data_IF_881784921036
#
_entry.id   IF_881784921036
#
_cell.length_a   1.000
_cell.length_b   1.000
_cell.length_c   1.000
_cell.angle_alpha   90.00
_cell.angle_beta   90.00
_cell.angle_gamma   90.00
#
_symmetry.space_group_name_H-M   'P 1'
#
loop_
_entity.id
_entity.type
_entity.pdbx_description
1 polymer ?
#
# COMPACT_ATOMS: atom_id res chain seq x y z
N UNK A 1 2.38 13.65 20.12
CA UNK A 1 1.67 13.03 19.56
C UNK A 1 1.86 12.92 18.29
N UNK A 2 2.00 13.58 17.38
CA UNK A 2 2.89 13.49 15.92
C UNK A 2 4.02 12.40 15.55
N UNK A 3 4.97 12.46 16.87
CA UNK A 3 6.26 11.45 16.86
C UNK A 3 5.60 10.29 17.71
N UNK A 4 5.05 9.81 18.28
CA UNK A 4 4.43 8.52 18.63
C UNK A 4 3.59 8.35 17.46
N UNK A 5 2.35 9.01 16.64
CA UNK A 5 2.10 8.15 15.39
C UNK A 5 2.75 8.23 14.37
N UNK A 6 4.03 8.71 14.24
CA UNK A 6 5.30 8.53 12.97
C UNK A 6 5.53 6.79 13.61
N UNK A 7 6.11 7.07 14.73
CA UNK A 7 6.89 5.90 15.21
C UNK A 7 6.11 4.35 15.11
N UNK A 8 4.30 4.72 15.25
CA UNK A 8 3.02 3.39 15.12
C UNK A 8 3.53 3.64 13.88
N UNK A 9 3.09 4.15 12.71
CA UNK A 9 2.74 3.95 11.01
C UNK A 9 4.77 3.31 10.79
N UNK A 10 5.82 3.47 11.19
CA UNK A 10 6.93 2.68 10.68
C UNK A 10 6.86 1.67 11.50
N UNK A 11 6.54 1.28 12.88
CA UNK A 11 6.50 -0.34 13.22
C UNK A 11 5.47 -0.99 12.68
N UNK A 12 4.35 -0.30 12.18
CA UNK A 12 2.71 -0.80 11.37
C UNK A 12 3.43 -1.43 10.25
N UNK A 13 4.28 -0.44 8.96
CA UNK A 13 4.55 -1.21 7.82
C UNK A 13 5.84 -2.19 8.19
N UNK A 14 6.66 -2.04 9.00
CA UNK A 14 7.30 -3.04 9.22
C UNK A 14 6.56 -4.35 9.91
N UNK A 15 5.72 -4.54 10.96
CA UNK A 15 5.25 -5.51 11.29
C UNK A 15 4.35 -6.46 10.29
N UNK A 16 3.40 -5.59 9.90
CA UNK A 16 2.40 -6.04 8.76
C UNK A 16 3.47 -6.51 7.76
N UNK A 17 4.89 -6.31 7.15
CA UNK A 17 5.04 -7.16 6.32
C UNK A 17 5.71 -8.39 6.71
N UNK A 18 6.17 -8.33 7.87
CA UNK A 18 6.25 -9.95 8.40
C UNK A 18 5.35 -11.04 8.99
N UNK A 19 4.31 -9.96 9.53
CA UNK A 19 2.87 -10.65 9.69
C UNK A 19 2.30 -11.51 8.86
N UNK A 20 1.72 -10.72 7.44
CA UNK A 20 0.79 -11.19 6.94
C UNK A 20 1.28 -11.94 5.90
N UNK A 21 2.35 -12.16 5.39
CA UNK A 21 2.85 -13.43 4.79
C UNK A 21 2.70 -14.37 5.64
N UNK A 22 3.04 -14.85 6.81
CA UNK A 22 3.00 -16.08 7.73
C UNK A 22 1.64 -16.57 7.92
N UNK A 23 0.74 -15.65 8.08
CA UNK A 23 -0.70 -15.59 8.34
C UNK A 23 -1.11 -16.21 7.25
N UNK A 24 -1.38 -16.04 6.14
CA UNK A 24 -1.77 -16.35 4.90
C UNK A 24 -1.47 -17.31 4.26
N UNK A 25 0.08 -17.87 4.37
CA UNK A 25 0.98 -19.06 3.93
C UNK A 25 0.28 -20.22 4.88
N UNK A 26 0.19 -20.00 6.60
CA UNK A 26 -0.71 -20.70 7.47
C UNK A 26 -1.76 -21.17 7.00
N UNK A 27 -2.72 -20.06 6.63
CA UNK A 27 -4.02 -20.54 6.28
C UNK A 27 -4.15 -21.36 4.65
N UNK A 28 -3.53 -21.38 4.22
CA UNK A 28 -3.13 -22.18 2.57
C UNK A 28 -2.59 -23.45 3.07
N UNK A 29 -0.96 -23.90 4.04
CA UNK A 29 -1.04 -24.96 4.28
C UNK A 29 -1.82 -26.02 5.25
N UNK A 30 -2.42 -25.22 6.50
CA UNK A 30 -3.48 -25.92 6.98
C UNK A 30 -4.80 -26.55 6.21
N UNK A 31 -5.44 -25.41 5.15
CA UNK A 31 -6.56 -25.88 4.68
C UNK A 31 -6.27 -26.85 3.37
N UNK A 32 -4.92 -26.75 2.86
CA UNK A 32 -4.08 -27.88 1.32
C UNK A 32 -5.14 -27.24 0.53
N UNK A 33 -5.99 -25.32 0.66
CA UNK A 33 -6.37 -25.12 -0.70
C UNK A 33 -5.09 -24.16 -1.39
N UNK A 34 -5.70 -24.23 -3.17
CA UNK A 34 -4.56 -24.25 -4.12
C UNK A 34 -4.80 -22.96 -5.08
N UNK A 35 -4.12 -22.42 -5.86
CA UNK A 35 -4.84 -21.41 -6.76
C UNK A 35 -5.43 -22.44 -7.51
N UNK A 36 -6.81 -21.56 -8.28
CA UNK A 36 -7.40 -21.79 -9.72
C UNK A 36 -6.24 -22.49 -10.96
N UNK A 37 -5.16 -21.35 -10.97
CA UNK A 37 -3.97 -21.57 -11.84
C UNK A 37 -2.79 -22.30 -11.74
N UNK A 38 -2.77 -22.72 -10.73
CA UNK A 38 -1.77 -23.75 -10.16
C UNK A 38 -0.88 -23.33 -9.50
N UNK A 39 -0.08 -24.22 -8.94
CA UNK A 39 1.28 -24.05 -8.15
C UNK A 39 1.85 -23.35 -8.88
N UNK A 40 2.40 -22.02 -7.95
CA UNK A 40 3.46 -21.03 -7.99
C UNK A 40 4.79 -21.75 -7.91
N UNK A 41 5.84 -21.21 -8.58
CA UNK A 41 7.21 -21.50 -8.61
C UNK A 41 8.19 -21.73 -9.75
N UNK A 42 9.48 -21.46 -9.37
CA UNK A 42 10.35 -20.79 -10.18
C UNK A 42 10.44 -20.98 -11.94
N UNK A 43 9.25 -22.74 -12.19
CA UNK A 43 9.11 -23.16 -13.21
C UNK A 43 8.11 -22.98 -13.84
N UNK A 44 6.91 -22.18 -12.89
CA UNK A 44 5.46 -21.97 -13.16
C UNK A 44 5.66 -20.25 -14.16
N UNK A 45 5.44 -21.15 -15.72
CA UNK A 45 5.34 -20.19 -16.36
C UNK A 45 4.17 -19.49 -16.47
N UNK A 46 3.38 -19.23 -15.90
CA UNK A 46 2.03 -19.30 -15.18
C UNK A 46 1.62 -17.72 -16.40
N UNK A 47 2.54 -16.57 -16.45
CA UNK A 47 1.92 -15.08 -16.91
C UNK A 47 2.57 -15.70 -18.76
N UNK A 48 2.75 -16.39 -19.06
CA UNK A 48 2.99 -17.47 -20.28
C UNK A 48 1.98 -17.91 -20.48
N UNK A 49 0.98 -18.09 -19.88
CA UNK A 49 -0.49 -19.32 -19.92
C UNK A 49 -0.87 -18.30 -20.09
N UNK A 50 -1.07 -17.65 -19.31
CA UNK A 50 -2.60 -16.56 -19.36
C UNK A 50 -1.96 -15.08 -18.91
N UNK A 51 -1.68 -14.84 -20.05
CA UNK A 51 -1.27 -13.29 -20.04
C UNK A 51 -2.12 -12.10 -19.58
N UNK A 52 -3.79 -12.43 -19.65
CA UNK A 52 -4.48 -11.77 -18.96
C UNK A 52 -4.26 -11.49 -17.68
N UNK A 53 -3.73 -11.99 -16.94
CA UNK A 53 -4.02 -12.09 -15.03
C UNK A 53 -3.15 -10.76 -14.99
N UNK A 54 -3.87 -10.04 -14.43
CA UNK A 54 -3.34 -8.98 -13.48
C UNK A 54 -3.16 -9.60 -12.22
N UNK A 55 -1.56 -9.83 -11.59
CA UNK A 55 -1.20 -10.41 -10.54
C UNK A 55 0.54 -10.56 -10.75
N UNK A 56 1.37 -10.33 -9.41
CA UNK A 56 2.72 -9.70 -9.10
C UNK A 56 3.05 -10.72 -9.67
N UNK A 57 4.22 -10.41 -10.53
CA UNK A 57 5.33 -10.79 -11.04
C UNK A 57 7.25 -10.29 -10.76
N UNK A 58 7.39 -11.41 -9.94
CA UNK A 58 8.85 -10.77 -9.46
C UNK A 58 10.11 -10.77 -10.40
N UNK A 59 9.67 -11.44 -11.82
CA UNK A 59 10.74 -11.52 -12.37
C UNK A 59 10.08 -10.45 -13.62
N UNK A 60 9.35 -9.74 -13.68
CA UNK A 60 8.98 -8.54 -14.50
C UNK A 60 9.67 -7.40 -14.20
N UNK A 61 11.32 -7.21 -14.94
CA UNK A 61 11.61 -6.41 -14.80
C UNK A 61 11.25 -4.70 -15.12
N UNK A 62 10.62 -4.47 -14.02
CA UNK A 62 10.31 -3.14 -13.93
C UNK A 62 11.19 -1.86 -14.15
N UNK A 63 10.99 -1.26 -15.49
CA UNK A 63 12.07 -0.67 -15.64
C UNK A 63 11.86 0.83 -14.84
N UNK A 64 12.30 1.35 -13.59
CA UNK A 64 12.65 2.39 -13.47
C UNK A 64 13.73 2.96 -14.52
N UNK A 65 13.34 4.00 -14.78
CA UNK A 65 14.38 5.12 -15.81
C UNK A 65 14.43 6.18 -15.07
N UNK A 66 15.45 7.20 -14.82
CA UNK A 66 16.39 8.04 -13.94
C UNK A 66 14.92 9.45 -15.28
N UNK A 67 15.01 9.30 -16.29
CA UNK A 67 14.12 9.81 -17.08
C UNK A 67 12.47 9.77 -16.72
N UNK A 68 11.93 8.35 -16.21
CA UNK A 68 10.70 8.53 -15.69
C UNK A 68 10.42 9.17 -14.53
N UNK A 69 10.85 8.89 -13.52
CA UNK A 69 11.44 9.48 -12.09
C UNK A 69 11.24 11.19 -12.31
N UNK A 70 12.20 11.98 -13.10
CA UNK A 70 12.01 13.25 -13.44
C UNK A 70 10.68 13.75 -13.99
N UNK A 71 10.36 12.97 -15.07
CA UNK A 71 9.08 12.85 -15.41
C UNK A 71 8.10 12.99 -14.41
N UNK A 72 7.94 11.85 -13.50
CA UNK A 72 6.71 11.79 -12.96
C UNK A 72 7.17 12.78 -11.60
N UNK A 73 8.33 13.61 -10.91
CA UNK A 73 8.66 14.36 -10.34
C UNK A 73 8.19 15.90 -10.49
N UNK A 74 8.09 16.32 -12.19
CA UNK A 74 7.39 17.05 -12.53
C UNK A 74 5.82 17.23 -12.21
N UNK A 75 5.34 16.04 -12.50
CA UNK A 75 3.89 16.09 -12.50
C UNK A 75 3.32 16.32 -11.03
N UNK A 76 3.63 15.52 -9.91
CA UNK A 76 3.67 16.04 -8.30
C UNK A 76 4.25 17.43 -8.10
N UNK A 77 5.19 17.86 -8.70
CA UNK A 77 5.53 19.25 -8.46
C UNK A 77 4.08 19.92 -8.99
N UNK A 78 3.77 19.83 -10.33
CA UNK A 78 2.06 20.36 -10.95
C UNK A 78 1.29 20.31 -9.27
N UNK A 79 1.29 19.55 -9.02
CA UNK A 79 0.10 18.81 -8.40
C UNK A 79 0.28 19.85 -6.97
N UNK A 80 1.50 20.01 -6.14
CA UNK A 80 1.62 20.22 -5.19
C UNK A 80 1.75 21.96 -5.26
N UNK A 81 2.14 22.27 -6.18
CA UNK A 81 2.28 24.04 -6.58
C UNK A 81 0.93 24.29 -6.80
N UNK A 82 -0.23 23.88 -7.57
CA UNK A 82 -1.30 23.89 -8.18
C UNK A 82 -2.02 24.11 -6.67
N UNK A 83 -1.90 22.58 -6.08
CA UNK A 83 -2.79 22.65 -4.55
C UNK A 83 -2.45 23.93 -4.60
N UNK A 84 -1.05 25.02 -3.93
CA UNK A 84 -0.75 26.22 -2.84
C UNK A 84 -1.84 27.53 -3.68
N UNK A 85 -1.76 27.37 -5.14
CA UNK A 85 -2.11 28.61 -5.65
C UNK A 85 -4.41 28.02 -5.61
N UNK A 86 -4.87 27.15 -5.86
CA UNK A 86 -5.74 26.99 -5.72
C UNK A 86 -6.33 27.12 -4.11
N UNK A 87 -5.82 26.86 -3.12
CA UNK A 87 -5.82 26.92 -1.33
C UNK A 87 -5.98 28.51 -1.61
N UNK A 88 -4.84 29.01 -2.15
CA UNK A 88 -4.96 30.69 -2.11
C UNK A 88 -6.06 31.01 -2.82
N UNK A 89 -6.40 31.40 -3.98
CA UNK A 89 -7.83 31.75 -4.56
C UNK A 89 -9.04 31.54 -3.47
N UNK A 90 -9.08 30.35 -3.00
CA UNK A 90 -10.42 29.46 -2.54
C UNK A 90 -10.31 30.61 -1.23
N UNK A 91 -9.60 31.10 -0.55
CA UNK A 91 -8.96 31.52 1.03
C UNK A 91 -9.26 33.22 0.55
N UNK A 92 -9.01 33.55 -0.48
CA UNK A 92 -9.23 34.65 -1.09
C UNK A 92 -10.85 35.33 -1.64
N UNK A 93 -11.27 34.28 -1.85
CA UNK A 93 -12.77 34.46 -1.95
C UNK A 93 -13.50 34.06 -0.94
N UNK A 94 -13.15 33.89 -0.21
CA UNK A 94 -14.11 33.42 1.79
C UNK A 94 -14.77 32.38 1.09
N UNK A 95 -14.91 31.41 0.14
CA UNK A 95 -15.64 30.02 -0.15
C UNK A 95 -16.02 28.78 1.13
N UNK A 96 -16.68 29.04 1.71
CA UNK A 96 -16.69 28.78 3.26
C UNK A 96 -17.14 27.20 3.07
N UNK A 97 -17.50 26.61 1.97
CA UNK A 97 -17.72 25.09 1.45
C UNK A 97 -16.58 24.58 1.16
N UNK A 98 -15.72 25.00 0.63
CA UNK A 98 -14.50 24.79 -0.04
C UNK A 98 -12.96 24.64 1.11
N UNK A 99 -13.19 25.48 2.24
CA UNK A 99 -11.89 25.78 3.17
C UNK A 99 -11.32 24.00 3.57
N UNK A 100 -10.54 23.26 2.88
CA UNK A 100 -10.27 21.82 2.79
C UNK A 100 -8.57 22.04 3.02
N UNK A 101 -8.13 21.03 3.71
CA UNK A 101 -6.46 21.01 3.72
C UNK A 101 -5.87 20.91 2.24
N UNK A 102 -4.66 21.55 2.15
CA UNK A 102 -3.76 21.71 1.18
C UNK A 102 -3.84 20.68 -0.03
N UNK A 103 -3.58 19.15 0.81
CA UNK A 103 -3.03 18.32 -0.10
C UNK A 103 -4.12 17.62 -0.71
N UNK A 104 -5.52 17.86 0.22
CA UNK A 104 -6.85 17.65 -1.02
C UNK A 104 -6.60 17.89 -2.62
N UNK A 105 -6.51 19.13 -2.30
CA UNK A 105 -6.46 19.78 -3.75
C UNK A 105 -5.26 19.52 -4.31
N UNK A 106 -4.28 18.83 -4.07
CA UNK A 106 -2.84 18.27 -4.72
C UNK A 106 -3.57 17.02 -5.58
N UNK A 107 -4.66 16.09 -4.36
CA UNK A 107 -4.77 15.22 -5.15
C UNK A 107 -5.79 15.25 -5.86
N UNK A 108 -7.01 16.24 -6.22
CA UNK A 108 -7.62 16.44 -7.41
C UNK A 108 -6.69 16.79 -7.92
N UNK A 109 -6.29 17.46 -8.40
CA UNK A 109 -5.28 17.95 -9.24
C UNK A 109 -4.68 16.49 -9.95
N UNK A 110 -4.36 15.64 -9.22
CA UNK A 110 -3.18 15.07 -9.67
C UNK A 110 -4.81 13.44 -10.17
N UNK A 111 -5.31 13.29 -9.74
CA UNK A 111 -6.76 12.80 -10.70
C UNK A 111 -7.34 13.80 -12.37
N UNK A 112 -7.24 15.17 -11.89
CA UNK A 112 -7.60 15.18 -12.91
C UNK A 112 -6.45 15.21 -14.36
N UNK A 113 -5.22 15.11 -13.65
CA UNK A 113 -3.99 14.63 -14.85
C UNK A 113 -3.81 13.32 -15.28
N UNK A 114 -4.13 12.04 -14.05
CA UNK A 114 -4.19 11.07 -14.77
C UNK A 114 -5.28 10.45 -15.29
N UNK A 115 -6.62 11.40 -15.43
CA UNK A 115 -7.53 11.38 -16.40
C UNK A 115 -7.63 11.69 -17.62
N UNK A 116 -6.79 12.92 -17.77
CA UNK A 116 -6.94 13.69 -18.77
C UNK A 116 -5.86 13.15 -20.12
N UNK A 117 -4.65 12.64 -19.24
CA UNK A 117 -3.59 11.62 -20.25
C UNK A 117 -3.81 10.12 -20.05
N UNK A 118 -4.89 9.09 -19.79
CA UNK A 118 -5.82 8.30 -19.88
C UNK A 118 -6.62 8.89 -20.78
N UNK A 119 -7.61 9.67 -21.23
CA UNK A 119 -8.33 9.63 -22.40
C UNK A 119 -7.71 10.45 -23.50
N UNK A 120 -6.93 10.98 -23.75
CA UNK A 120 -5.93 11.65 -24.80
C UNK A 120 -5.26 10.45 -25.46
N UNK A 121 -4.83 9.24 -24.47
CA UNK A 121 -4.03 8.26 -24.82
C UNK A 121 -2.80 8.62 -25.35
N UNK A 122 -2.39 9.71 -24.75
CA UNK A 122 -0.61 10.35 -24.74
C UNK A 122 -0.06 9.92 -24.50
N UNK A 123 -0.22 9.28 -23.21
CA UNK A 123 0.91 8.44 -22.39
C UNK A 123 0.05 8.17 -20.77
N UNK A 124 0.69 6.46 -20.80
CA UNK A 124 -0.19 5.84 -19.84
C UNK A 124 1.03 6.53 -18.23
N UNK A 125 0.44 6.86 -17.46
CA UNK A 125 1.37 7.67 -16.14
C UNK A 125 1.93 5.67 -15.43
N UNK A 126 3.15 5.64 -15.45
CA UNK A 126 3.76 4.57 -14.90
C UNK A 126 3.52 4.79 -13.28
N UNK A 127 2.12 3.90 -12.63
CA UNK A 127 2.03 4.16 -11.52
C UNK A 127 3.25 3.45 -10.49
N UNK A 128 3.99 2.15 -10.89
CA UNK A 128 5.11 1.96 -10.59
C UNK A 128 6.48 3.02 -10.10
N UNK A 129 6.61 3.97 -11.54
CA UNK A 129 7.67 4.78 -10.88
C UNK A 129 6.69 5.94 -9.81
N UNK A 130 5.27 6.40 -9.69
CA UNK A 130 5.12 7.22 -8.63
C UNK A 130 4.58 6.64 -7.53
N UNK A 131 4.77 5.20 -7.43
CA UNK A 131 4.58 4.89 -5.90
C UNK A 131 6.04 4.12 -5.46
N UNK A 132 7.08 4.49 -6.16
CA UNK A 132 8.57 4.43 -5.67
C UNK A 132 8.87 5.81 -5.01
N UNK A 133 8.48 6.61 -5.95
CA UNK A 133 8.45 7.53 -5.11
C UNK A 133 8.00 8.47 -4.00
N UNK A 134 6.66 7.68 -4.20
CA UNK A 134 5.79 8.13 -2.29
C UNK A 134 6.67 7.06 -1.65
N UNK A 135 7.04 6.33 -1.67
CA UNK A 135 7.91 5.31 -0.79
C UNK A 135 8.94 5.97 -0.43
N UNK A 136 9.58 6.77 -1.73
CA UNK A 136 10.65 7.17 -1.11
C UNK A 136 10.46 8.68 -0.27
N UNK A 137 9.90 9.24 -0.81
CA UNK A 137 8.94 10.13 0.00
C UNK A 137 8.66 10.32 1.39
N UNK A 138 8.10 9.38 1.47
CA UNK A 138 7.68 8.59 2.69
C UNK A 138 8.79 8.76 3.95
N UNK A 139 9.88 7.66 3.50
CA UNK A 139 10.74 7.46 3.84
C UNK A 139 11.82 8.56 4.55
N UNK A 140 11.87 9.35 3.80
CA UNK A 140 12.66 10.42 3.96
C UNK A 140 11.68 11.57 4.87
N UNK A 141 10.46 11.48 4.85
CA UNK A 141 9.69 12.55 6.29
C UNK A 141 10.06 11.86 7.12
N UNK A 142 9.64 10.38 7.42
CA UNK A 142 9.62 9.46 8.82
C UNK A 142 10.45 9.87 9.21
N UNK A 143 11.99 9.66 8.32
CA UNK A 143 13.40 10.10 9.01
C UNK A 143 13.59 11.26 9.23
N UNK A 144 13.38 12.66 8.81
CA UNK A 144 13.46 13.94 8.93
C UNK A 144 12.87 13.90 10.53
N UNK A 145 11.38 13.38 10.58
CA UNK A 145 10.64 13.56 11.57
C UNK A 145 11.51 13.11 12.81
N UNK A 146 11.98 11.98 12.69
CA UNK A 146 12.36 10.71 13.80
C UNK A 146 13.91 11.63 14.56
N UNK A 147 15.06 12.43 13.00
CA UNK A 147 15.40 13.40 13.67
C UNK A 147 15.15 14.58 14.70
N UNK A 148 14.07 15.29 14.66
CA UNK A 148 13.15 16.55 15.15
C UNK A 148 12.75 15.54 16.91
N UNK A 149 12.89 14.29 17.07
CA UNK A 149 12.05 13.23 18.45
C UNK A 149 13.08 13.60 19.68
N UNK A 150 13.00 14.50 20.86
CA UNK A 150 12.96 14.26 21.74
C UNK A 150 13.04 12.48 22.60
N UNK A 151 13.60 11.64 22.06
CA UNK A 151 13.54 10.44 22.83
C UNK A 151 13.54 10.41 24.11
N UNK A 152 13.98 11.48 24.47
CA UNK A 152 14.13 11.55 26.30
C UNK A 152 12.93 11.46 26.55
N UNK A 153 11.79 12.65 26.06
CA UNK A 153 10.42 12.71 26.47
C UNK A 153 9.56 11.55 26.47
N UNK A 154 10.12 10.53 25.91
CA UNK A 154 8.70 9.35 25.24
C UNK A 154 9.45 8.15 26.13
N UNK A 155 10.68 8.16 26.60
CA UNK A 155 11.16 7.05 27.45
C UNK A 155 10.20 6.15 28.32
N UNK A 156 9.25 7.03 29.17
CA UNK A 156 8.28 6.55 30.02
C UNK A 156 7.11 5.97 29.59
N UNK A 157 6.65 6.55 28.66
CA UNK A 157 5.79 5.73 27.66
C UNK A 157 5.83 4.81 26.64
N UNK A 158 7.32 4.34 26.28
CA UNK A 158 7.59 3.79 25.64
C UNK A 158 7.27 2.13 25.47
N UNK A 159 7.19 1.89 26.78
CA UNK A 159 6.92 0.38 27.12
C UNK A 159 5.18 0.33 27.05
N UNK A 160 4.77 1.24 27.40
CA UNK A 160 2.82 1.19 27.30
C UNK A 160 2.95 1.02 25.83
N UNK A 161 3.60 2.06 25.17
CA UNK A 161 3.32 2.11 23.38
C UNK A 161 3.52 0.69 22.74
N UNK A 162 4.87 0.04 22.79
CA UNK A 162 5.42 -1.32 22.45
C UNK A 162 4.19 -2.12 22.49
N UNK A 163 3.60 -2.56 24.30
CA UNK A 163 2.55 -3.34 24.52
C UNK A 163 1.23 -2.92 23.63
N UNK A 164 0.65 -2.11 23.87
CA UNK A 164 -0.66 -1.64 22.71
C UNK A 164 -0.27 -1.98 21.37
N UNK A 165 0.72 -1.67 20.86
CA UNK A 165 1.60 -1.50 19.33
C UNK A 165 1.14 -3.29 19.45
N UNK A 166 2.22 -4.41 20.33
CA UNK A 166 1.86 -5.74 19.91
C UNK A 166 0.52 -6.38 20.55
N UNK A 167 -0.40 -5.72 21.21
CA UNK A 167 -1.62 -6.43 21.47
C UNK A 167 -2.53 -5.74 19.63
N UNK A 168 -2.42 -4.91 19.32
CA UNK A 168 -2.76 -4.46 18.45
C UNK A 168 -2.56 -4.99 17.01
N UNK A 169 -1.16 -5.58 16.64
CA UNK A 169 -0.62 -6.98 15.89
C UNK A 169 -1.27 -8.15 16.05
N UNK A 170 -1.49 -8.24 17.20
CA UNK A 170 -1.76 -9.78 17.73
C UNK A 170 -3.44 -10.44 17.50
N UNK A 171 -4.07 -8.89 17.46
CA UNK A 171 -5.57 -8.46 17.50
C UNK A 171 -5.51 -8.79 15.80
N UNK A 172 -4.74 -8.57 15.38
CA UNK A 172 -5.41 -7.76 13.34
C UNK A 172 -5.03 -9.29 12.88
N UNK A 173 -3.91 -9.79 13.31
CA UNK A 173 -3.51 -11.40 12.95
C UNK A 173 -4.36 -12.55 12.87
N UNK A 174 -5.34 -12.12 14.32
CA UNK A 174 -6.29 -13.35 14.79
C UNK A 174 -7.68 -12.77 13.90
N UNK A 175 -7.53 -11.63 13.68
CA UNK A 175 -9.49 -10.95 12.67
C UNK A 175 -8.51 -11.55 11.82
N UNK A 176 -7.61 -11.82 11.06
CA UNK A 176 -7.57 -11.99 9.34
C UNK A 176 -7.32 -13.40 9.49
N UNK A 177 -7.20 -14.42 10.43
CA UNK A 177 -6.92 -15.69 10.31
C UNK A 177 -8.25 -16.01 10.41
N UNK A 178 -9.17 -15.82 11.71
CA UNK A 178 -10.38 -16.14 11.61
C UNK A 178 -11.51 -15.53 10.63
N UNK A 179 -11.61 -14.56 11.13
CA UNK A 179 -12.70 -13.48 10.49
C UNK A 179 -12.54 -13.46 9.17
N UNK A 180 -11.74 -12.53 8.82
CA UNK A 180 -11.56 -12.22 7.16
C UNK A 180 -11.45 -13.82 6.50
N UNK A 181 -10.67 -14.29 6.70
CA UNK A 181 -10.31 -15.76 6.16
C UNK A 181 -11.71 -16.26 5.85
N UNK A 182 -12.77 -16.23 6.99
CA UNK A 182 -13.99 -17.31 6.90
C UNK A 182 -15.19 -16.35 6.09
N UNK A 183 -15.33 -15.06 6.29
CA UNK A 183 -16.06 -14.13 5.54
C UNK A 183 -15.71 -13.63 4.07
N UNK A 184 -14.65 -14.66 3.43
CA UNK A 184 -14.06 -14.22 1.98
C UNK A 184 -14.19 -15.51 1.29
N UNK A 185 -14.97 -16.29 2.26
CA UNK A 185 -15.41 -17.81 1.26
C UNK A 185 -14.04 -18.73 1.54
N UNK A 186 -13.34 -18.52 2.33
CA UNK A 186 -12.24 -19.81 3.04
C UNK A 186 -11.49 -20.50 1.95
N UNK A 187 -11.28 -19.82 0.80
CA UNK A 187 -10.87 -20.12 -0.39
C UNK A 187 -9.32 -19.88 -0.50
N UNK A 188 -8.61 -20.44 -1.54
CA UNK A 188 -7.17 -19.29 -2.23
C UNK A 188 -6.96 -18.03 -2.18
N UNK A 189 -8.26 -17.56 -2.69
CA UNK A 189 -8.05 -16.10 -2.85
C UNK A 189 -8.33 -15.80 -1.43
N UNK A 190 -9.28 -15.64 -0.50
CA UNK A 190 -9.08 -15.61 0.83
C UNK A 190 -8.50 -15.50 1.42
N UNK A 191 -7.16 -16.49 1.11
CA UNK A 191 -5.85 -16.57 2.40
C UNK A 191 -5.25 -15.37 1.94
N UNK A 192 -5.05 -15.53 0.40
CA UNK A 192 -4.46 -14.43 -0.18
C UNK A 192 -4.52 -12.76 0.13
N UNK A 193 -6.30 -12.78 0.41
CA UNK A 193 -6.37 -11.55 0.81
C UNK A 193 -6.63 -11.19 2.19
N UNK A 194 -6.66 -11.89 2.84
CA UNK A 194 -5.91 -12.22 4.24
C UNK A 194 -4.41 -12.07 5.20
N UNK A 195 -3.72 -12.16 3.83
CA UNK A 195 -2.50 -11.72 4.16
C UNK A 195 -2.07 -10.14 3.40
N UNK A 196 -2.91 -9.88 2.82
CA UNK A 196 -3.41 -8.45 2.07
C UNK A 196 -4.19 -7.41 3.08
N UNK A 197 -4.68 -7.65 3.99
CA UNK A 197 -5.52 -7.84 4.52
C UNK A 197 -4.30 -7.15 6.02
N UNK A 198 -4.39 -8.14 6.29
CA UNK A 198 -3.30 -8.09 7.21
C UNK A 198 -1.59 -7.04 7.21
N UNK A 199 -1.29 -7.30 5.83
CA UNK A 199 -0.08 -6.25 5.85
C UNK A 199 -1.00 -4.83 5.28
N UNK A 200 -2.08 -4.67 4.95
CA UNK A 200 -2.56 -3.49 4.72
C UNK A 200 -3.07 -2.95 6.52
N UNK A 201 -3.81 -3.47 6.68
CA UNK A 201 -4.50 -3.10 8.31
C UNK A 201 -3.27 -3.41 9.37
N UNK A 202 -1.92 -3.15 9.30
CA UNK A 202 -1.20 -2.85 10.22
C UNK A 202 -0.30 -1.39 9.33
N UNK A 203 0.43 -1.74 8.21
CA UNK A 203 0.81 -0.68 7.46
C UNK A 203 0.44 -0.26 6.61
N UNK A 204 0.37 -0.24 4.86
CA UNK A 204 -0.13 0.61 3.94
C UNK A 204 -0.44 -0.45 3.41
N UNK A 205 -1.21 0.16 1.78
CA UNK A 205 -1.22 -0.55 0.66
C UNK A 205 -0.07 -1.68 -0.13
N UNK A 206 1.12 -0.97 -0.05
CA UNK A 206 2.03 -1.33 -0.45
C UNK A 206 2.62 -2.69 0.31
N UNK A 207 2.47 -2.81 1.64
CA UNK A 207 2.88 -3.82 2.59
C UNK A 207 2.06 -4.76 2.52
N UNK A 208 0.42 -4.30 1.77
CA UNK A 208 -0.36 -5.40 1.35
C UNK A 208 -0.07 -6.34 0.20
N UNK A 209 0.49 -5.46 -1.11
CA UNK A 209 0.79 -5.81 -2.30
C UNK A 209 2.63 -6.80 -2.09
N UNK A 210 3.23 -6.53 -1.48
CA UNK A 210 4.28 -7.16 -0.87
C UNK A 210 3.60 -8.81 -0.37
N UNK A 211 2.68 -8.66 0.75
CA UNK A 211 2.36 -10.11 1.23
C UNK A 211 1.68 -10.68 0.60
N UNK A 212 0.93 -10.42 -0.21
CA UNK A 212 0.14 -11.13 -1.10
C UNK A 212 1.01 -11.78 -2.61
N UNK A 213 2.27 -10.92 -2.96
CA UNK A 213 3.16 -11.05 -3.98
C UNK A 213 3.99 -12.00 -3.39
N UNK A 214 4.35 -12.46 -2.53
CA UNK A 214 4.76 -13.29 -1.54
C UNK A 214 4.29 -14.66 -1.38
N UNK A 215 3.23 -14.63 -1.45
CA UNK A 215 1.88 -15.16 -1.52
C UNK A 215 1.71 -16.43 -2.88
N UNK A 216 1.25 -15.45 -3.66
CA UNK A 216 0.99 -15.67 -5.55
C UNK A 216 2.62 -16.45 -6.03
N UNK A 217 3.24 -15.81 -6.13
CA UNK A 217 4.79 -16.42 -6.09
C UNK A 217 4.64 -17.89 -5.54
N UNK A 218 4.83 -18.21 -4.16
CA UNK A 218 4.62 -19.35 -3.71
C UNK A 218 3.79 -20.30 -4.21
N UNK A 219 2.35 -20.10 -4.44
CA UNK A 219 1.45 -20.53 -4.43
C UNK A 219 0.59 -20.37 -5.47
N UNK A 220 0.88 -19.49 -6.19
CA UNK A 220 0.22 -19.36 -7.56
C UNK A 220 -0.20 -17.87 -7.59
N UNK A 221 -0.78 -17.84 -8.84
CA UNK A 221 -1.54 -16.28 -9.07
C UNK A 221 -2.82 -16.00 -8.32
N UNK A 222 -3.65 -14.97 -7.89
CA UNK A 222 -5.00 -14.82 -7.12
C UNK A 222 -5.17 -13.26 -8.30
N UNK A 223 -5.29 -13.13 -8.72
CA UNK A 223 -5.94 -11.80 -9.68
C UNK A 223 -7.19 -11.32 -8.66
N UNK A 224 -7.95 -12.17 -8.17
CA UNK A 224 -9.08 -11.28 -7.44
C UNK A 224 -8.40 -10.72 -6.34
N UNK A 225 -7.79 -11.08 -5.34
CA UNK A 225 -6.87 -10.65 -4.15
C UNK A 225 -6.29 -9.13 -4.41
N UNK A 226 -5.90 -9.25 -5.95
CA UNK A 226 -4.55 -8.01 -6.22
C UNK A 226 -6.09 -6.97 -6.66
N UNK A 227 -7.19 -7.30 -7.41
CA UNK A 227 -7.87 -6.56 -7.35
C UNK A 227 -8.90 -5.85 -5.96
N UNK A 228 -9.18 -7.37 -5.58
CA UNK A 228 -10.05 -6.39 -4.10
C UNK A 228 -9.17 -5.72 -2.98
N UNK A 229 -7.90 -6.01 -2.63
CA UNK A 229 -7.08 -5.47 -1.89
C UNK A 229 -7.09 -4.29 -1.99
N UNK A 230 -6.44 -3.81 -3.23
CA UNK A 230 -5.97 -2.51 -3.22
C UNK A 230 -6.92 -1.47 -3.50
N UNK A 231 -8.35 -1.78 -4.37
CA UNK A 231 -9.42 -0.67 -4.38
C UNK A 231 -9.92 -1.17 -3.02
N UNK A 232 -9.93 -1.96 -1.71
CA UNK A 232 -10.56 -1.78 -0.59
C UNK A 232 -9.67 -0.28 0.20
N UNK A 233 -8.08 -0.81 0.06
CA UNK A 233 -7.04 0.33 0.89
C UNK A 233 -7.22 1.58 0.42
N UNK A 234 -7.42 2.02 -0.90
CA UNK A 234 -7.36 3.14 -1.40
C UNK A 234 -8.64 4.23 -0.78
N UNK A 235 -9.90 3.66 -0.57
CA UNK A 235 -11.26 3.95 -0.35
C UNK A 235 -11.44 4.10 1.65
N UNK A 236 -10.14 3.63 2.18
CA UNK A 236 -10.01 3.60 3.67
C UNK A 236 -9.35 4.63 4.31
#
# INVERSE_FOLDING_TARGET
VLEIAMASATFGLIIGGIIGSPVAQRLVEKHGIESEYGRGGRDAKTHEKFPELVTYNEYEEDKVTAKKVVEKLFFLLICVTGAKYVEQWVSTYEISWLRIPDFVYALFIGVIITNFLEVTKIRKLDAETVDMLGTVSLSLFLAMALMSLKLWNIFDLAIPFLVILAIQSALLAIFTYYVTFKVMGSNYDAAVISGGHCGFGLGATPTAVMNMGSIVNRFGPSPQAFMVVPIVGAFF
#
